data_IF_288505294894
#
_entry.id   IF_288505294894
#
_cell.length_a   1.000
_cell.length_b   1.000
_cell.length_c   1.000
_cell.angle_alpha   90.00
_cell.angle_beta   90.00
_cell.angle_gamma   90.00
#
_symmetry.space_group_name_H-M   'P 1'
#
loop_
_entity.id
_entity.type
_entity.pdbx_description
1 polymer ?
#
# COMPACT_ATOMS: atom_id res chain seq x y z
N UNK A 1 24.39 -11.52 -4.03
CA UNK A 1 23.73 -11.49 -2.80
C UNK A 1 22.54 -11.09 -2.76
N UNK A 2 21.17 -12.08 -2.95
CA UNK A 2 19.43 -11.63 -3.27
C UNK A 2 19.48 -10.62 -2.07
N UNK A 3 19.51 -9.30 -2.45
CA UNK A 3 19.28 -7.93 -1.37
C UNK A 3 17.86 -8.74 -0.74
N UNK A 4 17.87 -8.87 0.49
CA UNK A 4 16.83 -9.55 1.01
C UNK A 4 15.88 -7.94 2.03
N UNK A 5 14.60 -7.92 1.10
CA UNK A 5 14.43 -6.89 1.22
C UNK A 5 13.65 -6.79 3.12
N UNK A 6 13.05 -6.23 3.65
CA UNK A 6 12.59 -6.32 4.84
C UNK A 6 11.04 -5.87 4.78
N UNK A 7 10.59 -5.01 3.33
CA UNK A 7 9.26 -4.18 2.96
C UNK A 7 8.68 -5.31 2.11
N UNK A 8 7.24 -5.68 2.68
CA UNK A 8 6.41 -6.38 2.41
C UNK A 8 4.52 -5.25 2.14
N UNK A 9 4.21 -6.12 1.25
CA UNK A 9 2.76 -5.56 1.26
C UNK A 9 1.73 -6.86 1.69
N UNK A 10 0.77 -6.82 2.26
CA UNK A 10 -0.57 -7.75 2.15
C UNK A 10 -1.63 -7.18 1.41
N UNK A 11 -2.53 -8.43 1.41
CA UNK A 11 -4.31 -7.39 0.69
C UNK A 11 -5.07 -8.30 1.98
N UNK A 12 -5.75 -8.40 2.61
CA UNK A 12 -6.53 -9.27 3.41
C UNK A 12 -7.56 -9.91 2.15
N UNK A 13 -8.25 -9.13 1.29
CA UNK A 13 -9.37 -9.76 0.56
C UNK A 13 -10.22 -10.23 0.95
N UNK A 14 -10.78 -11.63 1.07
CA UNK A 14 -11.81 -12.43 1.83
C UNK A 14 -11.08 -13.70 2.61
N UNK A 15 -9.68 -13.48 3.07
CA UNK A 15 -8.71 -14.30 3.33
C UNK A 15 -9.62 -14.64 5.00
N UNK A 16 -9.56 -15.40 5.88
CA UNK A 16 -9.57 -15.64 7.25
C UNK A 16 -8.74 -15.09 7.90
N UNK A 17 -8.72 -14.61 9.12
CA UNK A 17 -7.82 -13.79 10.00
C UNK A 17 -6.81 -15.02 10.17
N UNK A 18 -7.11 -16.26 10.72
CA UNK A 18 -6.24 -17.22 10.35
C UNK A 18 -5.11 -17.43 9.51
N UNK A 19 -5.70 -17.73 7.93
CA UNK A 19 -4.55 -17.59 6.81
C UNK A 19 -4.06 -16.22 6.39
N UNK A 20 -4.59 -15.27 7.21
CA UNK A 20 -4.10 -13.92 6.81
C UNK A 20 -2.40 -14.00 8.39
N UNK A 21 -2.86 -14.29 9.04
CA UNK A 21 -1.48 -14.26 10.23
C UNK A 21 -0.22 -15.63 9.93
N UNK A 22 -1.00 -16.51 8.94
CA UNK A 22 -0.55 -17.71 8.55
C UNK A 22 0.59 -16.74 7.64
N UNK A 23 0.43 -16.23 6.51
CA UNK A 23 0.90 -15.67 5.56
C UNK A 23 2.13 -14.40 5.83
N UNK A 24 1.78 -14.12 6.91
CA UNK A 24 2.02 -12.93 7.85
C UNK A 24 3.62 -13.55 8.56
N UNK A 25 3.11 -13.94 9.58
CA UNK A 25 4.15 -15.41 10.23
C UNK A 25 5.43 -16.11 9.20
N UNK A 26 5.01 -16.31 8.09
CA UNK A 26 5.65 -16.77 7.16
C UNK A 26 6.96 -16.08 6.39
N UNK A 27 6.68 -14.70 6.94
CA UNK A 27 7.57 -13.93 6.35
C UNK A 27 7.95 -13.35 7.58
N UNK A 28 7.96 -14.12 8.81
CA UNK A 28 8.19 -13.17 9.73
C UNK A 28 8.29 -11.49 9.86
N UNK A 29 7.02 -11.25 9.69
CA UNK A 29 6.51 -9.71 10.09
C UNK A 29 6.52 -9.55 11.44
N UNK A 30 7.24 -8.52 11.82
CA UNK A 30 6.76 -7.70 13.11
C UNK A 30 5.96 -7.25 13.30
N UNK A 31 5.49 -6.48 12.12
CA UNK A 31 5.00 -4.50 12.10
C UNK A 31 3.60 -4.78 10.89
N UNK A 32 2.54 -4.09 11.29
CA UNK A 32 1.71 -4.36 9.96
C UNK A 32 1.26 -2.96 10.40
N UNK A 33 1.32 -2.08 8.99
CA UNK A 33 1.23 -0.85 9.18
C UNK A 33 -0.51 -0.90 8.16
N UNK A 34 -1.57 -0.55 8.21
CA UNK A 34 -2.52 -0.18 7.87
C UNK A 34 -2.43 0.86 6.97
N UNK A 35 -2.89 0.94 5.35
CA UNK A 35 -2.50 2.44 4.86
C UNK A 35 -4.15 2.77 4.25
N UNK A 36 -4.96 1.86 4.75
CA UNK A 36 -6.39 1.96 4.16
C UNK A 36 -7.00 3.30 4.74
N UNK A 37 -7.60 4.04 4.01
CA UNK A 37 -7.82 5.54 4.41
C UNK A 37 -8.97 5.18 5.49
N UNK A 38 -10.05 4.44 5.57
CA UNK A 38 -10.45 3.51 6.72
C UNK A 38 -10.70 2.45 6.78
N UNK A 39 -10.07 2.12 7.96
CA UNK A 39 -9.79 0.90 8.60
C UNK A 39 -11.34 -0.01 8.95
N UNK A 40 -11.92 0.26 8.15
CA UNK A 40 -13.07 -0.13 8.57
C UNK A 40 -14.37 -1.04 7.07
N UNK A 41 -14.79 -2.11 7.51
CA UNK A 41 -15.56 -3.16 6.48
C UNK A 41 -16.73 -4.18 6.99
N UNK A 42 -17.65 -3.67 6.65
CA UNK A 42 -19.05 -4.37 6.88
C UNK A 42 -18.58 -5.90 6.15
N UNK A 43 -18.08 -5.77 5.48
CA UNK A 43 -18.04 -7.69 4.91
C UNK A 43 -17.05 -8.51 5.60
N UNK A 44 -15.99 -7.97 6.24
CA UNK A 44 -14.66 -8.14 7.11
C UNK A 44 -14.30 -8.25 8.18
N UNK A 45 -15.56 -8.06 9.09
CA UNK A 45 -15.35 -7.31 10.07
C UNK A 45 -14.13 -7.48 11.43
N UNK A 46 -13.62 -9.20 10.85
CA UNK A 46 -11.71 -9.13 11.67
C UNK A 46 -11.46 -8.37 11.26
N UNK A 47 -10.75 -7.69 10.11
CA UNK A 47 -9.78 -6.94 9.32
C UNK A 47 -10.48 -5.19 9.93
N UNK A 48 -11.58 -4.79 11.04
CA UNK A 48 -11.54 -3.42 11.44
C UNK A 48 -10.24 -3.29 12.55
N UNK A 49 -10.18 -2.39 12.21
CA UNK A 49 -8.82 -1.80 13.55
C UNK A 49 -8.70 -2.39 14.82
N UNK A 50 -9.33 -2.03 15.28
CA UNK A 50 -9.53 -2.84 16.75
C UNK A 50 -9.55 -4.13 16.68
N UNK A 51 -10.81 -5.22 15.94
CA UNK A 51 -10.78 -6.27 16.12
C UNK A 51 -9.13 -7.25 15.66
N UNK A 52 -8.37 -6.35 14.68
CA UNK A 52 -7.54 -6.80 14.24
C UNK A 52 -6.24 -6.46 14.85
N UNK A 53 -6.13 -5.21 15.50
CA UNK A 53 -5.20 -5.45 16.37
C UNK A 53 -5.40 -5.91 17.55
N UNK A 54 -6.27 -6.57 18.21
CA UNK A 54 -6.14 -7.60 19.49
C UNK A 54 -6.17 -8.51 18.77
N UNK A 55 -6.47 -9.15 17.46
CA UNK A 55 -6.21 -10.41 17.20
C UNK A 55 -5.18 -10.77 17.01
N UNK A 56 -4.26 -9.54 16.08
CA UNK A 56 -2.36 -9.74 15.67
C UNK A 56 -1.74 -9.64 17.53
N UNK A 57 -2.11 -8.88 18.36
CA UNK A 57 -1.01 -9.24 19.13
C UNK A 57 -1.79 -9.90 20.14
N UNK A 58 -2.67 -10.82 20.12
CA UNK A 58 -3.07 -12.54 21.00
C UNK A 58 -2.41 -13.25 19.54
N UNK A 59 -2.36 -13.25 18.70
CA UNK A 59 -1.73 -14.72 18.09
C UNK A 59 -0.55 -14.96 17.47
N UNK A 60 0.40 -13.55 17.31
CA UNK A 60 1.68 -13.51 16.63
C UNK A 60 2.25 -12.72 17.22
N UNK A 61 1.83 -11.52 18.31
CA UNK A 61 2.90 -10.76 18.62
C UNK A 61 3.60 -9.06 17.48
N UNK A 62 2.46 -9.75 16.51
CA UNK A 62 2.47 -8.53 15.30
C UNK A 62 2.24 -6.84 15.50
N UNK A 63 3.01 -6.09 15.94
CA UNK A 63 2.52 -4.64 16.35
C UNK A 63 1.97 -4.04 14.96
N UNK A 64 0.51 -3.61 15.37
CA UNK A 64 -0.11 -2.63 14.59
C UNK A 64 0.00 -1.43 14.69
N UNK A 65 0.07 -0.67 13.47
CA UNK A 65 -0.40 0.81 13.49
C UNK A 65 -1.10 1.34 12.20
N UNK A 66 -1.85 2.39 12.22
CA UNK A 66 -2.78 2.94 10.68
C UNK A 66 -1.99 4.19 10.63
N UNK A 67 -1.68 3.84 9.48
CA UNK A 67 -0.82 5.62 8.51
C UNK A 67 -2.10 5.41 7.26
N UNK A 68 -3.12 5.06 7.34
CA UNK A 68 -4.37 5.18 6.40
C UNK A 68 -4.51 6.66 6.69
N UNK A 69 -4.53 7.54 7.96
CA UNK A 69 -5.07 8.82 8.53
C UNK A 69 -4.22 10.05 7.53
N UNK A 70 -4.92 10.97 6.64
CA UNK A 70 -4.85 11.78 6.09
C UNK A 70 -4.15 12.82 6.88
N UNK A 71 -4.56 12.78 8.33
CA UNK A 71 -4.23 14.24 9.22
C UNK A 71 -3.15 13.91 9.99
N UNK A 72 -2.50 12.41 9.67
CA UNK A 72 -1.21 11.78 10.68
C UNK A 72 -0.17 12.09 9.54
N UNK A 73 0.81 12.50 10.47
CA UNK A 73 2.17 12.94 9.72
C UNK A 73 2.91 11.28 9.68
N UNK A 74 2.45 10.44 9.80
CA UNK A 74 2.70 9.05 8.97
C UNK A 74 1.66 8.65 7.47
N UNK A 75 1.21 9.56 7.04
CA UNK A 75 0.27 8.75 6.14
C UNK A 75 1.21 8.55 4.73
N UNK A 76 0.65 7.48 4.40
CA UNK A 76 0.70 7.01 3.25
C UNK A 76 -0.61 6.17 2.65
N UNK A 77 -1.88 6.76 2.90
CA UNK A 77 -2.78 6.06 2.35
C UNK A 77 -3.16 6.32 0.63
N UNK A 78 -4.09 5.45 0.12
CA UNK A 78 -4.31 5.65 -1.34
C UNK A 78 -5.51 6.57 -1.87
N UNK A 79 -5.99 7.51 -0.65
CA UNK A 79 -6.96 8.62 -0.74
C UNK A 79 -7.13 9.67 0.23
N UNK A 80 -6.70 10.80 -0.36
CA UNK A 80 -6.17 11.82 0.55
C UNK A 80 -7.32 12.17 0.77
N UNK A 81 -7.29 13.53 1.13
CA UNK A 81 -8.95 14.60 2.27
C UNK A 81 -9.08 15.79 0.43
N UNK A 82 -8.36 16.06 0.28
CA UNK A 82 -7.91 17.01 -1.01
C UNK A 82 -8.49 16.17 -2.09
N UNK A 83 -9.10 17.17 -2.59
CA UNK A 83 -9.52 16.95 -4.49
C UNK A 83 -8.96 17.29 -5.21
N UNK A 84 -7.62 18.33 -4.91
CA UNK A 84 -6.38 18.84 -5.98
C UNK A 84 -6.09 17.50 -6.90
N UNK A 85 -5.95 16.37 -6.17
CA UNK A 85 -5.11 14.82 -7.17
C UNK A 85 -5.98 14.31 -7.98
N UNK A 86 -7.26 14.87 -7.87
CA UNK A 86 -8.36 13.97 -9.35
C UNK A 86 -8.17 14.52 -10.50
N UNK A 87 -8.39 13.82 -11.29
CA UNK A 87 -8.13 14.67 -12.91
C UNK A 87 -9.60 14.47 -12.92
N UNK A 88 -10.14 15.44 -14.62
CA UNK A 88 -11.23 15.41 -14.50
C UNK A 88 -12.40 14.43 -14.63
N UNK A 89 -11.88 13.05 -14.60
CA UNK A 89 -12.61 11.84 -14.86
C UNK A 89 -13.17 11.11 -13.38
N UNK A 90 -12.33 11.83 -12.17
CA UNK A 90 -12.64 11.81 -10.88
C UNK A 90 -11.97 10.39 -10.23
N UNK A 91 -10.51 10.40 -11.27
CA UNK A 91 -9.88 9.41 -10.60
C UNK A 91 -8.44 10.26 -9.94
N UNK A 92 -7.65 9.28 -8.76
CA UNK A 92 -6.37 10.08 -7.58
C UNK A 92 -5.56 10.06 -8.77
N UNK A 93 -5.03 11.41 -8.99
CA UNK A 93 -3.55 10.68 -9.41
C UNK A 93 -2.48 10.84 -8.25
N UNK A 94 -1.67 9.68 -8.96
CA UNK A 94 -0.65 8.94 -7.92
C UNK A 94 0.64 9.79 -8.17
N UNK A 95 0.59 10.79 -9.03
CA UNK A 95 1.71 11.35 -9.22
C UNK A 95 1.45 13.05 -8.32
N UNK A 96 0.68 13.26 -8.38
CA UNK A 96 -0.08 14.18 -7.48
C UNK A 96 0.01 13.91 -6.09
N UNK A 97 -0.22 13.00 -5.78
CA UNK A 97 -0.56 12.21 -4.71
C UNK A 97 1.07 12.48 -3.87
N UNK A 98 1.62 11.87 -4.23
CA UNK A 98 3.15 11.83 -3.99
C UNK A 98 4.01 12.80 -3.95
N UNK A 99 3.49 14.13 -3.84
CA UNK A 99 4.25 15.20 -3.97
C UNK A 99 3.97 15.98 -2.59
N UNK A 100 2.74 15.49 -1.91
CA UNK A 100 2.13 15.83 -0.35
C UNK A 100 3.83 15.84 0.69
N UNK A 101 3.65 16.41 1.24
CA UNK A 101 4.80 16.43 2.80
C UNK A 101 4.88 15.24 3.23
N UNK A 102 3.24 14.83 4.00
CA UNK A 102 3.03 13.96 4.96
C UNK A 102 3.33 12.77 4.34
N UNK A 103 2.43 12.40 2.73
CA UNK A 103 3.18 11.07 2.34
C UNK A 103 4.72 11.07 1.89
N UNK A 104 5.62 11.74 1.99
CA UNK A 104 6.63 11.94 1.62
C UNK A 104 7.36 11.54 2.99
N UNK A 105 7.16 12.00 4.56
CA UNK A 105 7.37 11.76 5.86
C UNK A 105 6.88 10.39 5.96
N UNK A 106 5.98 9.67 5.24
CA UNK A 106 5.76 8.63 5.82
C UNK A 106 6.58 7.61 5.10
N UNK A 107 6.92 7.58 3.50
CA UNK A 107 8.32 6.91 2.92
C UNK A 107 9.02 7.26 3.54
N UNK A 108 9.69 8.09 3.65
CA UNK A 108 11.10 8.18 4.56
C UNK A 108 11.01 7.09 5.88
N UNK A 109 10.08 7.18 6.82
CA UNK A 109 9.52 6.08 8.21
C UNK A 109 9.71 4.81 7.85
N UNK A 110 9.14 4.42 5.86
CA UNK A 110 9.21 3.36 5.39
C UNK A 110 10.70 2.82 4.94
N UNK A 111 11.34 3.95 4.58
CA UNK A 111 13.01 3.27 4.28
C UNK A 111 13.65 3.61 5.53
N UNK A 112 13.90 3.90 6.74
CA UNK A 112 14.02 4.14 7.74
C UNK A 112 13.69 2.85 8.41
N UNK A 113 12.86 2.36 8.09
CA UNK A 113 12.54 0.72 8.76
C UNK A 113 13.14 -0.09 7.92
N UNK A 114 13.62 0.15 6.82
CA UNK A 114 14.01 -0.95 5.96
C UNK A 114 15.33 -0.88 6.40
N UNK A 115 16.34 0.18 6.37
CA UNK A 115 17.49 0.26 7.09
C UNK A 115 18.32 -0.61 8.30
N UNK A 116 17.38 -0.65 9.04
CA UNK A 116 17.12 -0.48 10.07
C UNK A 116 16.86 -2.75 9.84
N UNK A 117 16.47 -2.74 9.00
CA UNK A 117 16.11 -4.63 8.97
C UNK A 117 14.49 -4.58 9.81
N UNK A 118 13.80 -4.23 9.62
CA UNK A 118 12.69 -3.98 10.26
C UNK A 118 11.65 -4.84 9.63
N UNK A 119 11.07 -5.67 9.51
CA UNK A 119 10.08 -6.29 8.76
C UNK A 119 8.54 -6.00 8.82
N UNK A 120 8.74 -4.78 8.02
CA UNK A 120 7.32 -4.35 7.68
C UNK A 120 6.12 -5.05 6.86
N UNK A 121 4.94 -5.18 7.23
CA UNK A 121 3.94 -5.77 5.47
C UNK A 121 3.47 -4.41 5.91
N UNK A 122 2.71 -3.41 4.85
CA UNK A 122 1.64 -2.34 4.52
C UNK A 122 0.45 -3.31 4.17
N UNK A 123 -0.86 -2.70 4.73
CA UNK A 123 -1.80 -3.58 4.44
C UNK A 123 -2.82 -2.86 3.81
N UNK A 124 -3.75 -3.74 3.05
CA UNK A 124 -4.87 -2.64 2.75
C UNK A 124 -5.66 -4.00 2.04
N UNK A 125 -6.93 -3.63 1.69
CA UNK A 125 -8.25 -4.44 1.25
C UNK A 125 -8.09 -5.32 -0.20
N UNK A 126 -7.54 -5.02 -1.39
CA UNK A 126 -7.30 -5.13 -2.25
C UNK A 126 -6.17 -6.58 -2.53
N UNK A 127 -6.85 -8.00 -2.72
CA UNK A 127 -5.77 -9.09 -2.81
C UNK A 127 -4.72 -8.68 -3.96
N UNK A 128 -5.18 -8.38 -4.99
CA UNK A 128 -4.06 -8.66 -6.23
C UNK A 128 -3.10 -7.00 -6.00
N UNK A 129 -2.48 -6.80 -5.95
CA UNK A 129 -1.26 -5.68 -5.67
C UNK A 129 -1.40 -4.72 -7.30
N UNK A 130 -1.24 -5.61 -8.22
CA UNK A 130 -1.85 -4.31 -9.41
C UNK A 130 -2.99 -3.89 -9.43
N UNK A 131 -4.02 -3.97 -8.71
CA UNK A 131 -5.15 -3.49 -8.71
C UNK A 131 -5.12 -1.79 -7.34
N UNK A 132 -3.91 -2.51 -6.81
CA UNK A 132 -4.17 -1.41 -5.24
C UNK A 132 -2.42 -0.69 -5.08
N UNK A 133 -3.30 0.74 -4.43
CA UNK A 133 -1.90 1.55 -4.37
C UNK A 133 -0.80 1.71 -3.44
N UNK A 134 -1.22 0.27 -3.21
CA UNK A 134 0.09 -0.29 -2.16
C UNK A 134 1.31 -1.33 -3.41
N UNK A 135 1.05 -1.09 -4.19
CA UNK A 135 2.13 -1.17 -5.85
C UNK A 135 2.04 0.36 -6.40
N UNK A 136 0.92 0.59 -6.81
CA UNK A 136 1.01 1.44 -7.84
C UNK A 136 1.39 3.05 -7.15
N UNK A 137 0.91 3.51 -6.23
CA UNK A 137 1.74 4.88 -5.70
C UNK A 137 2.63 4.47 -3.72
N UNK A 138 2.98 3.33 -2.92
CA UNK A 138 3.76 3.03 -2.83
C UNK A 138 5.18 2.49 -2.87
N UNK A 139 4.59 1.56 -3.37
CA UNK A 139 5.68 0.71 -3.97
C UNK A 139 6.64 1.16 -5.21
N UNK A 140 5.93 1.68 -6.24
CA UNK A 140 6.35 2.84 -7.14
C UNK A 140 7.71 3.38 -5.98
N UNK A 141 7.25 4.59 -5.29
CA UNK A 141 7.58 5.74 -4.98
C UNK A 141 9.06 4.83 -4.48
N UNK A 142 8.96 3.84 -3.42
CA UNK A 142 9.98 2.94 -2.47
C UNK A 142 11.14 2.51 -3.99
N UNK A 143 10.50 2.17 -4.66
CA UNK A 143 11.30 1.53 -6.03
C UNK A 143 11.87 2.22 -6.72
N UNK A 144 11.20 3.50 -7.40
CA UNK A 144 12.18 4.56 -8.04
C UNK A 144 13.01 5.43 -7.63
N UNK A 145 12.19 6.10 -6.14
CA UNK A 145 13.21 7.15 -5.54
C UNK A 145 14.31 6.85 -4.68
N UNK A 146 14.12 5.36 -3.51
CA UNK A 146 14.79 4.45 -2.88
C UNK A 146 15.20 3.36 -3.17
N UNK A 147 15.06 2.86 -4.27
CA UNK A 147 15.71 1.35 -4.66
C UNK A 147 14.99 0.54 -4.25
N UNK A 148 14.41 0.56 -3.28
CA UNK A 148 13.96 -0.51 -2.57
C UNK A 148 12.50 -1.79 -3.12
N UNK A 149 13.04 -3.12 -3.29
CA UNK A 149 11.77 -3.26 -4.29
C UNK A 149 11.39 -4.26 -3.22
N UNK A 150 10.12 -3.66 -3.07
CA UNK A 150 9.34 -4.44 -1.62
C UNK A 150 8.61 -5.55 -2.67
N UNK A 151 8.17 -6.62 -1.25
CA UNK A 151 7.56 -7.32 -1.92
C UNK A 151 6.21 -7.72 -1.66
N UNK A 152 4.84 -8.37 -2.75
CA UNK A 152 4.35 -8.45 -2.23
C UNK A 152 3.96 -9.81 -1.79
N UNK A 153 3.46 -9.86 -0.48
CA UNK A 153 2.76 -11.64 0.15
C UNK A 153 1.27 -11.90 -1.04
N UNK A 154 1.46 -12.65 -1.30
CA UNK A 154 0.06 -13.27 -2.17
C UNK A 154 -0.03 -14.91 -1.55
N UNK A 155 0.75 -15.67 -0.77
CA UNK A 155 0.52 -16.79 -0.38
C UNK A 155 1.40 -17.32 0.62
N UNK A 156 1.73 -18.14 1.46
CA UNK A 156 2.04 -18.46 2.56
C UNK A 156 3.75 -18.97 1.74
N UNK A 157 4.68 -18.27 2.45
CA UNK A 157 5.88 -18.63 1.79
C UNK A 157 5.96 -17.98 0.09
N UNK A 158 5.21 -17.23 -0.57
CA UNK A 158 5.23 -17.48 -1.63
C UNK A 158 5.04 -15.50 -1.75
N UNK A 159 5.63 -14.71 -2.66
CA UNK A 159 5.53 -13.23 -2.74
C UNK A 159 6.15 -12.82 -4.38
N UNK A 160 5.24 -11.71 -4.71
CA UNK A 160 5.78 -11.33 -6.25
C UNK A 160 6.72 -9.93 -5.85
N UNK A 161 7.84 -9.59 -6.55
CA UNK A 161 8.12 -8.19 -6.38
C UNK A 161 7.75 -7.14 -6.47
N UNK A 162 7.71 -5.79 -6.49
CA UNK A 162 7.40 -4.58 -6.95
C UNK A 162 7.71 -4.55 -8.71
N UNK A 163 8.72 -4.62 -9.19
CA UNK A 163 8.92 -4.46 -10.36
C UNK A 163 8.14 -5.29 -11.08
N UNK A 164 8.07 -6.63 -10.71
CA UNK A 164 7.47 -7.46 -11.37
C UNK A 164 5.65 -7.19 -11.52
N UNK A 165 5.56 -6.68 -10.75
CA UNK A 165 3.67 -6.00 -10.83
C UNK A 165 3.94 -4.99 -11.63
N UNK A 166 5.19 -4.25 -11.41
CA UNK A 166 5.32 -2.60 -12.57
C UNK A 166 5.71 -3.59 -13.81
N UNK A 167 5.75 -4.44 -14.29
CA UNK A 167 6.07 -4.95 -15.57
C UNK A 167 5.16 -5.71 -16.37
N UNK A 168 3.94 -6.00 -15.32
CA UNK A 168 3.03 -6.72 -15.60
C UNK A 168 1.54 -5.60 -16.23
N UNK A 169 1.93 -4.48 -14.69
CA UNK A 169 0.97 -3.15 -15.26
C UNK A 169 1.61 -2.49 -16.88
N UNK A 170 2.68 -2.16 -17.18
CA UNK A 170 2.79 -1.25 -18.17
C UNK A 170 3.51 -2.37 -19.29
N UNK A 171 2.72 -3.61 -19.84
CA UNK A 171 2.78 -4.33 -20.76
C UNK A 171 4.60 -4.34 -21.04
N UNK A 172 5.43 -4.65 -20.08
CA UNK A 172 6.78 -5.50 -20.38
C UNK A 172 7.14 -3.90 -20.17
N UNK A 173 7.62 -3.32 -19.58
CA UNK A 173 8.01 -2.23 -19.00
C UNK A 173 9.58 -2.95 -18.14
N UNK A 174 10.69 -2.47 -18.65
CA UNK A 174 11.95 -2.81 -17.79
C UNK A 174 12.52 -2.28 -17.20
N UNK A 175 13.16 -2.68 -16.21
CA UNK A 175 14.16 -1.62 -15.31
C UNK A 175 15.30 -1.52 -16.09
N UNK A 176 16.04 -0.69 -16.24
CA UNK A 176 17.64 -0.49 -16.50
C UNK A 176 17.39 -0.87 -18.36
N UNK A 177 16.17 -0.94 -18.83
CA UNK A 177 16.66 -1.56 -20.62
C UNK A 177 17.68 -0.82 -21.38
N UNK A 178 17.86 -1.57 -21.58
CA UNK A 178 19.46 -1.49 -22.80
C UNK A 178 18.98 -0.85 -23.63
N UNK A 179 17.56 -1.07 -24.46
CA UNK A 179 17.63 -0.41 -25.68
C UNK A 179 15.98 0.22 -25.88
N UNK A 180 15.89 0.88 -25.19
CA UNK A 180 14.81 1.98 -24.73
C UNK A 180 14.54 2.73 -23.53
N UNK A 181 14.87 4.10 -23.69
CA UNK A 181 14.52 4.96 -22.54
C UNK A 181 12.99 5.07 -22.19
N UNK A 182 12.43 4.58 -21.59
CA UNK A 182 11.74 3.94 -20.56
C UNK A 182 10.98 4.91 -19.37
N UNK A 183 10.06 5.61 -19.62
CA UNK A 183 10.21 6.78 -18.06
C UNK A 183 9.21 5.77 -16.97
N UNK A 184 9.76 6.83 -16.17
CA UNK A 184 9.09 5.97 -14.78
C UNK A 184 7.37 6.04 -15.03
N UNK A 185 6.89 4.63 -14.58
CA UNK A 185 5.11 4.97 -15.42
C UNK A 185 4.58 5.45 -13.30
N UNK A 186 3.80 6.19 -13.94
CA UNK A 186 3.06 6.63 -13.17
C UNK A 186 1.56 6.31 -13.28
N UNK A 187 0.87 6.14 -12.11
CA UNK A 187 -0.70 5.32 -12.59
C UNK A 187 -1.76 6.18 -11.54
N UNK A 188 -2.68 5.47 -11.56
CA UNK A 188 -3.89 6.06 -10.96
C UNK A 188 -5.23 5.08 -10.13
N UNK A 189 -5.42 5.68 -9.44
CA UNK A 189 -6.73 5.05 -8.54
C UNK A 189 -7.59 4.25 -9.34
N UNK A 190 -7.80 3.16 -8.68
CA UNK A 190 -8.52 1.97 -9.44
C UNK A 190 -10.16 2.12 -9.30
N UNK A 191 -10.81 3.22 -9.09
CA UNK A 191 -11.73 3.70 -9.26
C UNK A 191 -12.34 4.91 -9.40
N UNK A 192 -13.14 5.51 -9.78
CA UNK A 192 -13.60 7.34 -9.87
C UNK A 192 -14.04 7.41 -8.79
N UNK A 193 -14.05 8.61 -7.86
CA UNK A 193 -14.49 9.25 -7.06
C UNK A 193 -15.94 10.61 -7.04
N UNK A 194 -15.83 10.62 -8.34
CA UNK A 194 -16.90 11.89 -8.94
C UNK A 194 -18.16 11.92 -8.02
N UNK A 195 -18.80 10.62 -7.93
CA UNK A 195 -19.73 10.68 -7.62
C UNK A 195 -19.98 10.69 -5.84
N UNK A 196 -18.63 10.14 -5.28
CA UNK A 196 -18.69 10.67 -3.94
C UNK A 196 -18.64 12.05 -3.50
N UNK A 197 -18.12 12.82 -4.77
CA UNK A 197 -17.64 14.05 -4.27
C UNK A 197 -18.70 15.22 -4.53
N UNK A 198 -19.52 14.39 -5.32
CA UNK A 198 -21.15 15.43 -5.58
C UNK A 198 -21.62 15.04 -4.10
N UNK A 199 -21.87 13.83 -3.44
CA UNK A 199 -22.72 13.61 -2.35
C UNK A 199 -21.90 14.76 -1.17
N UNK A 200 -21.03 15.04 -1.24
CA UNK A 200 -20.09 15.94 -0.04
C UNK A 200 -20.51 17.42 -0.21
N UNK A 201 -20.67 17.54 -1.47
CA UNK A 201 -21.25 19.04 -1.71
C UNK A 201 -22.83 19.05 -1.72
N UNK A 202 -23.72 17.97 -1.61
CA UNK A 202 -24.89 18.38 -1.30
C UNK A 202 -25.51 18.36 0.15
N UNK A 203 -24.38 17.31 1.08
CA UNK A 203 -24.44 18.27 2.48
C UNK A 203 -24.28 18.76 2.85
N UNK A 204 -23.35 20.23 2.72
CA UNK A 204 -22.97 21.33 3.59
C UNK A 204 -23.58 22.50 2.90
N UNK A 205 -25.23 22.01 2.50
CA UNK A 205 -26.06 23.54 2.06
C UNK A 205 -26.93 23.03 3.70
#
# INVERSE_FOLDING_TARGET
MSMKTSLYSIGHGHKSIEEFIEELNSFEISYLIDVRTVPYSKWNPEFNQETLKRDLNSYCQIKYDWWGNPESDSYIGGRPLSTECLDDDGFFDYKEMAKDYRFKRGLERLVLASENGLRVALMCSESNPSECHRSKLIGRELYFQYKINMRHIIDVSKTISEVDVIRGLCRGWEPNSLFSDQPEPYFKSRKSYKSTIQLSYQYED
#
